data_IF_005869893167
#
_entry.id   IF_005869893167
#
_cell.length_a   1.000
_cell.length_b   1.000
_cell.length_c   1.000
_cell.angle_alpha   90.00
_cell.angle_beta   90.00
_cell.angle_gamma   90.00
#
_symmetry.space_group_name_H-M   'P 1'
#
loop_
_entity.id
_entity.type
_entity.pdbx_description
1 polymer ?
#
# COMPACT_ATOMS: atom_id res chain seq x y z
N UNK A 1 -2.17 -51.31 -24.92
CA UNK A 1 -2.65 -49.96 -24.99
C UNK A 1 -2.95 -48.97 -23.77
N UNK A 2 -2.64 -49.23 -22.74
CA UNK A 2 -2.85 -47.87 -21.47
C UNK A 2 -1.64 -47.57 -21.35
N UNK A 3 -0.73 -47.80 -21.55
CA UNK A 3 1.14 -47.48 -21.30
C UNK A 3 1.36 -46.53 -21.90
N UNK A 4 0.57 -46.50 -23.55
CA UNK A 4 1.51 -44.99 -24.69
C UNK A 4 0.43 -44.20 -24.14
N UNK A 5 -0.53 -44.40 -23.45
CA UNK A 5 -1.59 -42.90 -23.37
C UNK A 5 -1.05 -41.94 -21.93
N UNK A 6 -0.50 -42.55 -21.10
CA UNK A 6 0.47 -42.09 -19.88
C UNK A 6 1.47 -41.43 -20.40
N UNK A 7 1.93 -41.78 -21.48
CA UNK A 7 3.62 -41.31 -21.52
C UNK A 7 3.15 -40.23 -22.48
N UNK A 8 2.24 -40.18 -23.47
CA UNK A 8 2.08 -39.22 -24.31
C UNK A 8 1.47 -37.25 -23.12
N UNK A 9 0.66 -37.70 -22.39
CA UNK A 9 0.74 -37.08 -21.71
C UNK A 9 1.57 -36.09 -20.76
N UNK A 10 2.56 -37.02 -20.13
CA UNK A 10 3.27 -36.62 -19.30
C UNK A 10 4.48 -35.63 -20.70
N UNK A 11 4.73 -36.19 -21.79
CA UNK A 11 5.42 -34.98 -22.63
C UNK A 11 4.88 -33.61 -23.20
N UNK A 12 3.52 -33.78 -23.52
CA UNK A 12 2.82 -32.57 -23.81
C UNK A 12 2.82 -31.57 -22.24
N UNK A 13 2.45 -32.04 -21.52
CA UNK A 13 3.20 -31.13 -19.73
C UNK A 13 4.63 -31.16 -20.15
N UNK A 14 5.58 -31.17 -20.44
CA UNK A 14 7.08 -31.08 -20.16
C UNK A 14 7.13 -29.80 -21.24
N UNK A 15 6.96 -30.20 -22.34
CA UNK A 15 6.85 -28.73 -23.45
C UNK A 15 6.02 -27.43 -23.07
N UNK A 16 5.04 -27.34 -22.61
CA UNK A 16 4.28 -26.21 -21.91
C UNK A 16 5.01 -25.33 -21.21
N UNK A 17 5.57 -25.68 -20.12
CA UNK A 17 6.92 -25.34 -19.28
C UNK A 17 8.23 -25.17 -19.62
N UNK A 18 8.54 -25.49 -20.56
CA UNK A 18 9.85 -25.14 -21.51
C UNK A 18 9.81 -23.64 -22.36
N UNK A 19 8.22 -23.67 -22.51
CA UNK A 19 8.03 -21.93 -23.49
C UNK A 19 7.72 -20.93 -22.69
N UNK A 20 7.29 -21.29 -21.70
CA UNK A 20 7.04 -19.81 -20.43
C UNK A 20 8.55 -19.54 -19.89
N UNK A 21 9.60 -20.75 -19.58
CA UNK A 21 10.45 -20.57 -19.46
C UNK A 21 11.66 -19.33 -20.37
N UNK A 22 11.40 -20.01 -21.17
CA UNK A 22 12.01 -19.46 -22.76
C UNK A 22 11.78 -17.69 -22.96
N UNK A 23 10.50 -17.20 -22.51
CA UNK A 23 9.88 -16.22 -22.60
C UNK A 23 10.06 -15.73 -21.66
N UNK A 24 10.34 -15.95 -20.73
CA UNK A 24 10.71 -14.98 -18.95
C UNK A 24 12.58 -14.70 -19.46
N UNK A 25 13.16 -15.61 -19.80
CA UNK A 25 14.53 -15.04 -19.84
C UNK A 25 15.03 -14.06 -20.99
N UNK A 26 14.00 -13.96 -22.39
CA UNK A 26 14.15 -13.12 -23.56
C UNK A 26 13.40 -11.88 -22.63
N UNK A 27 12.53 -12.10 -22.51
CA UNK A 27 12.02 -10.82 -21.17
C UNK A 27 13.05 -9.88 -20.45
N UNK A 28 13.71 -10.53 -19.52
CA UNK A 28 14.59 -10.45 -18.71
C UNK A 28 15.69 -10.02 -19.68
N UNK A 29 16.35 -10.41 -20.24
CA UNK A 29 18.02 -10.20 -21.00
C UNK A 29 17.03 -8.80 -22.15
N UNK A 30 16.42 -8.87 -22.54
CA UNK A 30 16.09 -7.48 -23.82
C UNK A 30 15.94 -6.45 -22.94
N UNK A 31 14.68 -6.45 -21.62
CA UNK A 31 14.68 -5.08 -21.17
C UNK A 31 15.99 -5.12 -20.14
N UNK A 32 16.59 -5.62 -19.99
CA UNK A 32 17.88 -5.43 -19.08
C UNK A 32 18.87 -4.65 -19.91
N UNK A 33 19.18 -5.20 -21.41
CA UNK A 33 19.84 -4.59 -22.31
C UNK A 33 19.45 -3.45 -23.03
N UNK A 34 18.34 -2.85 -22.93
CA UNK A 34 17.95 -1.81 -23.44
C UNK A 34 17.51 -0.83 -22.54
N UNK A 35 17.09 -0.95 -21.48
CA UNK A 35 16.62 0.10 -20.40
C UNK A 35 17.29 -0.35 -18.77
N UNK A 36 18.75 0.63 -18.63
CA UNK A 36 19.10 0.30 -17.13
C UNK A 36 18.67 0.05 -16.34
N UNK A 37 17.17 0.94 -16.16
CA UNK A 37 16.41 0.99 -15.15
C UNK A 37 15.61 -0.19 -15.00
N UNK A 38 15.62 -1.36 -15.86
CA UNK A 38 14.82 -2.48 -15.60
C UNK A 38 16.08 -4.09 -15.28
N UNK A 39 17.28 -3.09 -15.04
CA UNK A 39 18.52 -4.50 -15.41
C UNK A 39 17.90 -5.47 -13.88
N UNK A 40 17.40 -5.11 -13.04
CA UNK A 40 16.79 -5.93 -11.99
C UNK A 40 15.18 -6.13 -12.30
N UNK A 41 14.52 -6.79 -13.07
CA UNK A 41 12.98 -7.41 -12.87
C UNK A 41 12.97 -8.56 -11.58
N UNK A 42 11.77 -8.72 -10.32
CA UNK A 42 11.80 -8.94 -10.00
C UNK A 42 10.95 -10.50 -9.95
N UNK A 43 9.84 -9.96 -10.78
CA UNK A 43 8.99 -11.23 -11.73
C UNK A 43 8.40 -10.79 -12.64
N UNK A 44 8.10 -12.38 -13.50
CA UNK A 44 7.84 -12.30 -14.74
C UNK A 44 6.59 -12.71 -14.89
N UNK A 45 5.44 -12.49 -15.26
CA UNK A 45 4.20 -13.13 -15.15
C UNK A 45 3.13 -12.95 -16.63
N UNK A 46 2.60 -14.22 -16.97
CA UNK A 46 1.47 -14.78 -17.96
C UNK A 46 0.04 -13.42 -17.33
N UNK A 47 -0.27 -12.28 -18.36
CA UNK A 47 -1.66 -11.70 -17.85
C UNK A 47 -2.69 -12.50 -18.58
N UNK A 48 -4.25 -12.16 -18.25
CA UNK A 48 -4.67 -12.78 -19.12
C UNK A 48 -5.22 -12.87 -20.44
N UNK A 49 -4.68 -11.43 -20.80
CA UNK A 49 -4.37 -11.40 -22.46
C UNK A 49 -3.29 -12.05 -22.78
N UNK A 50 -3.55 -12.76 -24.16
CA UNK A 50 -2.20 -13.44 -24.55
C UNK A 50 -1.42 -12.30 -25.75
N UNK A 51 -0.14 -13.05 -24.95
CA UNK A 51 0.82 -12.37 -25.19
C UNK A 51 1.15 -11.01 -24.94
N UNK A 52 0.44 -10.32 -23.66
CA UNK A 52 0.84 -9.48 -22.67
C UNK A 52 1.75 -10.16 -21.87
N UNK A 53 2.64 -9.96 -20.84
CA UNK A 53 3.20 -10.22 -20.03
C UNK A 53 3.43 -8.97 -18.96
N UNK A 54 2.92 -9.47 -17.40
CA UNK A 54 2.96 -8.43 -16.36
C UNK A 54 4.55 -8.62 -16.08
N UNK A 55 5.74 -7.20 -15.78
CA UNK A 55 6.63 -7.17 -15.37
C UNK A 55 6.79 -6.70 -14.36
N UNK A 56 7.06 -6.69 -12.63
CA UNK A 56 7.14 -6.73 -11.89
C UNK A 56 8.78 -5.70 -11.29
N UNK A 57 9.05 -4.67 -10.83
CA UNK A 57 10.37 -4.09 -10.65
C UNK A 57 9.85 -3.07 -9.12
N UNK A 58 10.74 -2.79 -8.46
CA UNK A 58 11.30 -1.84 -7.35
C UNK A 58 9.84 -3.02 -5.82
N UNK A 59 9.43 -4.32 -5.91
CA UNK A 59 8.75 -4.86 -5.49
C UNK A 59 7.20 -4.60 -5.62
N UNK A 60 7.23 -3.12 -5.95
CA UNK A 60 6.00 -3.22 -6.74
C UNK A 60 5.34 -2.66 -7.82
N UNK A 61 5.92 -2.29 -8.53
CA UNK A 61 5.89 -1.09 -9.85
C UNK A 61 5.17 -2.22 -10.81
N UNK A 62 4.39 -2.26 -11.91
CA UNK A 62 3.50 -2.93 -12.40
C UNK A 62 4.03 -2.30 -13.72
N UNK A 63 4.43 -3.12 -14.91
CA UNK A 63 4.48 -2.66 -16.23
C UNK A 63 4.10 -3.96 -17.00
N UNK A 64 3.92 -3.54 -18.15
CA UNK A 64 3.55 -4.97 -19.13
C UNK A 64 4.73 -4.55 -20.47
N UNK A 65 4.14 -5.83 -21.19
CA UNK A 65 5.70 -5.86 -22.18
C UNK A 65 4.94 -7.48 -23.10
N UNK A 66 5.36 -7.52 -24.29
CA UNK A 66 5.24 -8.34 -25.37
C UNK A 66 6.60 -9.84 -25.04
N UNK A 67 5.99 -10.54 -25.52
CA UNK A 67 6.59 -12.30 -24.88
C UNK A 67 8.18 -12.02 -24.83
N UNK A 68 8.96 -11.21 -26.10
CA UNK A 68 10.24 -10.68 -26.55
C UNK A 68 10.07 -9.30 -25.82
N UNK A 69 9.48 -8.45 -24.81
CA UNK A 69 10.63 -7.74 -24.20
C UNK A 69 10.56 -5.82 -25.15
N UNK A 70 9.80 -6.29 -26.44
CA UNK A 70 10.07 -5.23 -27.40
C UNK A 70 9.21 -4.10 -26.92
N UNK A 71 8.71 -4.03 -26.62
CA UNK A 71 7.61 -2.90 -25.84
C UNK A 71 6.88 -2.76 -24.19
N UNK A 72 7.58 -1.48 -24.09
CA UNK A 72 7.11 -1.90 -22.50
C UNK A 72 5.63 -0.42 -22.90
N UNK A 73 4.64 -1.48 -21.16
CA UNK A 73 3.20 0.06 -21.50
C UNK A 73 3.74 -0.27 -19.74
N UNK A 74 3.33 1.07 -18.91
CA UNK A 74 2.76 1.96 -18.19
C UNK A 74 1.38 2.07 -18.13
N UNK A 75 0.60 1.72 -17.51
CA UNK A 75 -0.66 1.64 -17.36
C UNK A 75 -1.28 0.96 -16.80
N UNK A 76 -3.25 0.73 -16.94
CA UNK A 76 -3.62 -0.68 -16.10
C UNK A 76 -4.26 -1.66 -17.24
N UNK A 77 -4.48 -2.91 -16.46
CA UNK A 77 -4.78 -3.55 -17.82
C UNK A 77 -6.46 -4.15 -17.11
N UNK A 78 -7.25 -3.46 -17.78
CA UNK A 78 -9.16 -3.55 -17.01
C UNK A 78 -9.14 -4.99 -17.95
N UNK A 79 -10.03 -5.72 -17.35
CA UNK A 79 -11.07 -6.57 -17.45
C UNK A 79 -12.33 -5.77 -17.54
N UNK A 80 -13.01 -5.79 -18.33
CA UNK A 80 -13.93 -4.99 -19.00
C UNK A 80 -15.20 -5.77 -19.02
N UNK A 81 -14.64 -7.05 -19.29
CA UNK A 81 -16.02 -7.93 -19.06
C UNK A 81 -16.68 -8.52 -17.02
N UNK A 82 -15.53 -8.53 -16.50
CA UNK A 82 -15.57 -8.63 -15.05
C UNK A 82 -15.70 -7.00 -14.51
N UNK A 83 -15.37 -6.01 -15.34
CA UNK A 83 -15.02 -4.53 -14.56
C UNK A 83 -13.95 -4.74 -13.03
N UNK A 84 -12.56 -5.14 -13.94
CA UNK A 84 -11.86 -5.32 -12.70
C UNK A 84 -10.56 -4.47 -13.52
N UNK A 85 -10.27 -3.71 -12.29
CA UNK A 85 -8.57 -3.60 -12.83
C UNK A 85 -7.64 -4.95 -12.00
N UNK A 86 -7.45 -5.11 -12.99
CA UNK A 86 -6.29 -5.96 -12.80
C UNK A 86 -5.14 -5.81 -12.08
N UNK A 87 -4.59 -4.40 -12.51
CA UNK A 87 -3.17 -4.15 -12.24
C UNK A 87 -3.05 -3.46 -10.37
N UNK A 88 -4.31 -2.53 -10.62
CA UNK A 88 -4.95 -2.45 -9.23
C UNK A 88 -4.43 -3.18 -8.56
N UNK A 89 -5.72 -4.49 -8.45
CA UNK A 89 -5.72 -5.60 -7.41
C UNK A 89 -4.10 -6.03 -7.55
N UNK A 90 -3.59 -6.17 -8.40
CA UNK A 90 -2.17 -6.81 -8.11
C UNK A 90 -1.62 -5.65 -7.21
N UNK A 91 -1.31 -4.40 -7.97
CA UNK A 91 -0.52 -3.53 -6.89
C UNK A 91 -1.35 -3.65 -5.37
N UNK A 92 -2.14 -3.85 -4.84
CA UNK A 92 -3.17 -3.81 -3.77
C UNK A 92 -2.49 -4.87 -3.29
N UNK A 93 -2.14 -6.08 -3.92
CA UNK A 93 -1.79 -7.52 -2.73
C UNK A 93 -0.21 -6.96 -2.56
N UNK A 94 0.16 -6.49 -3.60
CA UNK A 94 1.73 -6.39 -3.74
C UNK A 94 2.15 -5.47 -2.22
N UNK A 95 1.53 -4.26 -2.32
CA UNK A 95 1.71 -3.32 -1.46
C UNK A 95 0.49 -3.58 0.07
N UNK A 96 0.41 -4.47 0.23
CA UNK A 96 -1.05 -4.84 1.35
C UNK A 96 0.28 -4.79 2.89
N UNK A 97 -0.26 -4.51 3.88
CA UNK A 97 0.42 -4.35 5.30
C UNK A 97 -0.42 -5.44 6.07
N UNK A 98 0.08 -6.23 6.59
CA UNK A 98 -0.58 -6.81 7.54
C UNK A 98 -0.99 -5.98 8.63
N UNK A 99 -2.33 -5.76 9.14
CA UNK A 99 -2.51 -5.28 10.22
C UNK A 99 -1.86 -5.48 11.63
N UNK A 100 -1.84 -6.76 11.64
CA UNK A 100 -1.08 -7.26 12.73
C UNK A 100 0.08 -6.85 12.90
N UNK A 101 0.41 -6.47 11.82
CA UNK A 101 2.39 -6.47 11.81
C UNK A 101 2.53 -4.69 12.11
N UNK A 102 1.64 -4.34 12.75
CA UNK A 102 1.74 -2.57 13.19
C UNK A 102 1.76 -2.39 14.57
N UNK A 103 2.97 -1.53 14.30
CA UNK A 103 3.37 -1.37 15.85
C UNK A 103 2.04 -0.67 16.77
N UNK A 104 0.98 -0.98 17.05
CA UNK A 104 -0.13 -0.24 17.60
C UNK A 104 0.39 0.20 19.16
N UNK A 105 1.37 -0.11 20.04
CA UNK A 105 1.71 0.99 21.04
C UNK A 105 2.69 1.99 20.48
N UNK A 106 2.77 2.40 19.56
CA UNK A 106 3.28 3.72 18.73
C UNK A 106 2.66 4.70 18.32
N UNK A 107 0.69 3.91 18.73
CA UNK A 107 0.23 4.82 17.98
C UNK A 107 -0.47 5.32 19.04
N UNK A 108 -1.99 6.81 18.86
CA UNK A 108 -2.40 6.77 20.17
C UNK A 108 -4.31 6.42 19.28
N UNK A 109 -4.90 6.19 19.91
CA UNK A 109 -6.15 6.09 19.25
C UNK A 109 -7.54 6.93 19.34
N UNK A 110 -8.20 7.17 18.01
CA UNK A 110 -9.52 8.19 18.39
C UNK A 110 -10.47 6.88 17.90
N UNK A 111 -11.55 6.98 18.94
CA UNK A 111 -12.35 5.84 18.69
C UNK A 111 -13.63 6.85 18.38
N UNK A 112 -14.49 6.29 17.19
CA UNK A 112 -15.80 7.19 16.92
C UNK A 112 -17.47 6.00 17.31
N UNK A 113 -18.01 6.39 17.54
CA UNK A 113 -19.41 5.64 17.64
C UNK A 113 -19.18 4.12 18.71
N UNK A 114 -19.15 2.95 17.87
CA UNK A 114 -18.77 1.67 18.49
C UNK A 114 -17.35 1.04 18.74
N UNK A 115 -16.60 1.84 17.85
CA UNK A 115 -15.36 1.32 17.63
C UNK A 115 -15.10 0.31 16.75
N UNK A 116 -15.89 -0.84 16.29
CA UNK A 116 -15.69 -1.71 16.13
C UNK A 116 -14.75 -2.00 14.80
N UNK A 117 -14.88 -0.94 13.59
CA UNK A 117 -13.65 -1.76 12.84
C UNK A 117 -12.10 -0.83 12.59
N UNK A 118 -11.47 -0.98 12.13
CA UNK A 118 -9.99 -0.59 12.62
C UNK A 118 -9.52 -0.07 11.12
N UNK A 119 -8.45 1.03 11.55
CA UNK A 119 -8.31 1.99 10.52
C UNK A 119 -6.62 2.42 11.62
N UNK A 120 -5.63 2.32 10.49
CA UNK A 120 -4.66 2.90 10.90
C UNK A 120 -4.45 3.77 10.11
N UNK A 121 -3.58 4.71 10.22
CA UNK A 121 -3.52 6.15 9.46
C UNK A 121 -2.25 6.54 10.12
N UNK A 122 -1.14 6.71 8.95
CA UNK A 122 0.47 7.93 9.13
C UNK A 122 0.24 9.16 8.44
N UNK A 123 0.24 9.58 9.60
CA UNK A 123 0.08 11.34 8.98
C UNK A 123 0.88 12.34 10.02
N UNK A 124 1.37 13.50 8.94
CA UNK A 124 2.35 14.38 9.49
C UNK A 124 1.39 15.58 9.83
N UNK A 125 1.45 15.98 10.94
CA UNK A 125 1.20 17.28 11.56
C UNK A 125 0.83 18.14 10.24
N UNK A 126 2.03 18.89 9.54
CA UNK A 126 2.20 19.87 8.85
C UNK A 126 1.70 19.24 7.39
N UNK A 127 1.29 18.26 7.52
CA UNK A 127 0.54 18.00 5.89
C UNK A 127 -1.22 18.61 5.55
N UNK A 128 -0.78 19.12 4.58
CA UNK A 128 -1.79 19.24 4.38
C UNK A 128 -3.39 18.79 3.93
N UNK A 129 -2.93 17.62 2.56
CA UNK A 129 -3.72 16.69 1.99
C UNK A 129 -4.02 15.98 4.37
N UNK A 130 -3.22 15.55 4.85
CA UNK A 130 -3.50 15.45 5.95
C UNK A 130 -5.16 16.18 6.84
N UNK A 131 -4.38 17.19 6.97
CA UNK A 131 -5.79 18.35 7.42
C UNK A 131 -6.69 18.27 6.97
N UNK A 132 -6.65 18.20 5.27
CA UNK A 132 -8.33 17.87 4.69
C UNK A 132 -8.85 16.50 4.93
N UNK A 133 -7.81 15.55 5.08
CA UNK A 133 -8.24 14.12 5.43
C UNK A 133 -8.77 13.65 6.88
N UNK A 134 -8.46 14.41 7.97
CA UNK A 134 -9.24 14.59 9.32
C UNK A 134 -10.42 15.50 8.88
N UNK A 135 -10.98 16.41 8.10
CA UNK A 135 -11.60 17.08 8.04
C UNK A 135 -12.94 15.83 7.97
N UNK A 136 -12.61 15.18 6.42
CA UNK A 136 -13.74 14.11 6.05
C UNK A 136 -13.53 12.91 6.83
N UNK A 137 -12.94 12.55 8.08
CA UNK A 137 -12.90 11.35 8.47
C UNK A 137 -13.78 11.89 10.14
N UNK A 138 -13.87 13.33 10.09
CA UNK A 138 -14.74 13.75 11.17
C UNK A 138 -16.59 12.65 10.66
N UNK A 139 -16.72 12.80 9.52
CA UNK A 139 -18.33 11.86 9.11
C UNK A 139 -18.21 10.65 9.22
N UNK A 140 -16.40 9.86 9.18
CA UNK A 140 -16.64 8.54 9.58
C UNK A 140 -16.99 7.86 10.93
N UNK A 141 -17.68 6.98 11.21
CA UNK A 141 -18.48 6.55 12.70
C UNK A 141 -18.05 5.33 12.70
N UNK A 142 -18.32 4.60 13.28
CA UNK A 142 -17.65 3.20 13.89
C UNK A 142 -16.82 2.61 14.10
N UNK A 143 -15.51 3.06 14.31
CA UNK A 143 -14.14 3.13 13.44
C UNK A 143 -12.93 3.46 14.69
N UNK A 144 -12.25 2.28 15.25
CA UNK A 144 -11.24 2.74 15.94
C UNK A 144 -10.06 3.22 15.08
N UNK A 145 -9.74 4.37 15.14
CA UNK A 145 -8.33 5.17 14.29
C UNK A 145 -7.32 4.48 15.11
N UNK A 146 -5.96 3.92 14.63
CA UNK A 146 -4.79 4.12 15.28
C UNK A 146 -4.12 5.33 14.59
N UNK A 147 -3.61 6.03 15.21
CA UNK A 147 -2.77 7.73 14.27
C UNK A 147 -1.47 7.33 14.67
N UNK A 148 -0.67 7.11 13.63
CA UNK A 148 0.74 7.10 14.03
C UNK A 148 1.22 8.54 13.41
N UNK A 149 1.80 8.83 14.51
CA UNK A 149 2.63 10.22 13.81
C UNK A 149 3.79 10.19 13.11
N UNK A 150 3.64 10.31 12.34
CA UNK A 150 4.91 10.12 11.03
C UNK A 150 5.35 11.40 9.89
N UNK A 151 6.67 12.23 11.14
CA UNK A 151 7.31 13.56 10.80
C UNK A 151 8.03 12.96 9.70
N UNK A 152 7.41 13.33 8.63
CA UNK A 152 8.47 13.26 7.07
C UNK A 152 8.55 14.96 6.40
N UNK A 153 7.67 15.72 6.74
CA UNK A 153 8.05 16.83 5.88
C UNK A 153 9.20 18.18 7.35
N UNK A 154 9.99 17.64 7.60
CA UNK A 154 11.13 18.67 8.33
C UNK A 154 11.15 18.56 9.75
N UNK A 155 11.79 19.41 10.05
CA UNK A 155 11.94 19.94 11.12
C UNK A 155 10.76 20.46 12.60
N UNK A 156 9.89 21.41 11.88
CA UNK A 156 8.63 21.47 12.49
C UNK A 156 7.86 20.55 12.87
N UNK A 157 7.30 19.61 11.60
CA UNK A 157 6.41 18.18 11.66
C UNK A 157 7.42 17.56 13.03
N UNK A 158 8.36 17.57 13.16
CA UNK A 158 8.89 16.52 14.10
C UNK A 158 8.72 17.56 15.64
N UNK A 159 8.96 18.87 15.73
CA UNK A 159 8.18 19.53 16.88
C UNK A 159 6.80 19.18 17.25
N UNK A 160 6.25 19.44 16.26
CA UNK A 160 4.84 19.08 16.61
C UNK A 160 4.55 17.61 16.55
N UNK A 161 4.42 17.24 16.51
CA UNK A 161 4.60 15.74 16.58
C UNK A 161 5.28 15.06 17.89
N UNK A 162 6.36 15.56 18.45
CA UNK A 162 6.88 15.60 19.62
C UNK A 162 5.94 16.64 20.80
N UNK A 163 5.25 17.47 20.57
CA UNK A 163 4.46 17.86 21.77
C UNK A 163 2.94 17.17 21.53
N UNK A 164 2.28 16.93 20.60
CA UNK A 164 1.66 16.01 20.02
C UNK A 164 1.21 14.70 20.89
N UNK A 165 2.45 14.24 20.72
CA UNK A 165 2.67 12.59 21.72
C UNK A 165 3.02 13.30 23.23
N UNK A 166 3.43 13.38 23.66
CA UNK A 166 3.73 13.99 25.21
C UNK A 166 2.70 14.72 25.36
N UNK A 167 1.82 15.35 24.72
CA UNK A 167 0.47 15.93 25.49
C UNK A 167 -0.14 14.75 26.43
N UNK A 168 -0.65 15.16 27.55
CA UNK A 168 -2.04 14.59 28.48
C UNK A 168 -2.79 13.55 27.45
N UNK A 169 -3.58 14.35 26.87
CA UNK A 169 -4.87 13.93 25.89
C UNK A 169 -4.33 13.92 24.13
N UNK A 170 -3.90 13.15 23.85
CA UNK A 170 -2.93 13.51 22.34
C UNK A 170 -4.08 13.43 20.96
N UNK A 171 -4.86 12.74 21.52
CA UNK A 171 -6.21 12.64 20.56
C UNK A 171 -6.73 13.82 20.72
N UNK A 172 -7.17 14.63 21.34
CA UNK A 172 -7.89 15.70 21.66
C UNK A 172 -6.41 17.21 20.56
N UNK A 173 -4.91 16.96 21.68
CA UNK A 173 -4.07 17.88 20.94
C UNK A 173 -4.10 17.78 19.63
N UNK A 174 -3.79 16.63 18.80
CA UNK A 174 -4.21 16.60 17.69
C UNK A 174 -5.59 17.24 16.74
N UNK A 175 -6.54 17.13 17.17
CA UNK A 175 -7.64 17.47 16.79
C UNK A 175 -7.61 19.09 16.59
N UNK A 176 -7.07 19.54 17.87
CA UNK A 176 -7.26 21.10 17.74
C UNK A 176 -6.32 21.02 16.95
N UNK A 177 -4.98 20.71 16.69
CA UNK A 177 -3.88 21.51 15.91
C UNK A 177 -4.85 20.88 14.18
N UNK A 178 -5.10 19.86 13.91
CA UNK A 178 -5.45 19.66 12.66
C UNK A 178 -6.73 19.98 12.14
N UNK A 179 -7.55 20.04 12.79
CA UNK A 179 -9.26 20.85 12.58
C UNK A 179 -9.57 22.19 13.02
N UNK A 180 -8.99 22.74 14.03
CA UNK A 180 -8.78 24.25 14.38
C UNK A 180 -7.68 24.95 14.58
N UNK A 181 -6.91 24.68 13.94
CA UNK A 181 -5.01 25.03 13.95
C UNK A 181 -4.57 25.93 15.31
N UNK A 182 -5.26 25.02 16.01
CA UNK A 182 -4.36 25.49 17.11
C UNK A 182 -3.40 24.81 17.69
N UNK A 183 -1.90 25.60 18.28
CA UNK A 183 -1.00 24.74 17.89
C UNK A 183 -1.08 23.76 19.26
N UNK A 184 0.01 22.71 19.19
CA UNK A 184 -0.06 21.61 20.33
C UNK A 184 1.54 22.76 21.02
N UNK A 185 0.65 22.68 22.40
CA UNK A 185 1.82 23.06 23.93
C UNK A 185 3.37 22.22 23.71
N UNK A 186 4.12 22.58 24.07
CA UNK A 186 5.77 22.18 23.74
C UNK A 186 5.58 21.46 25.05
N UNK A 187 5.95 20.09 24.71
CA UNK A 187 6.34 19.50 25.81
C UNK A 187 7.26 18.02 25.50
N UNK A 188 7.80 17.62 26.59
CA UNK A 188 8.87 16.87 26.62
C UNK A 188 8.52 15.40 26.98
N UNK A 189 8.57 14.20 26.54
CA UNK A 189 8.94 12.66 27.00
C UNK A 189 9.76 12.24 26.25
N UNK A 190 9.52 10.46 26.17
CA UNK A 190 10.21 9.92 25.42
C UNK A 190 9.22 9.54 24.32
N UNK A 191 10.20 9.57 23.23
CA UNK A 191 10.00 10.06 21.35
C UNK A 191 10.27 8.99 20.64
N UNK A 192 10.58 7.82 21.59
CA UNK A 192 11.44 6.60 20.53
C UNK A 192 10.33 6.12 19.56
N UNK A 193 8.91 6.08 19.93
CA UNK A 193 7.75 5.84 18.87
C UNK A 193 7.84 6.49 17.99
N UNK A 194 8.38 7.53 17.97
CA UNK A 194 7.79 8.45 16.59
C UNK A 194 9.35 8.16 15.30
N UNK A 195 9.75 7.35 15.84
CA UNK A 195 11.37 6.61 15.18
C UNK A 195 11.13 5.61 14.59
N UNK A 196 10.70 4.67 15.71
CA UNK A 196 9.80 3.41 15.21
C UNK A 196 8.77 3.55 13.73
N UNK A 197 7.73 4.54 14.22
CA UNK A 197 7.19 4.86 13.15
C UNK A 197 8.03 5.06 11.71
N UNK A 198 8.76 6.19 11.74
CA UNK A 198 9.41 6.11 10.47
C UNK A 198 10.01 5.02 9.98
N UNK A 199 10.93 4.52 11.22
CA UNK A 199 11.03 3.17 10.53
C UNK A 199 10.30 2.25 10.14
N UNK A 200 9.10 1.86 10.20
CA UNK A 200 8.29 1.29 9.69
C UNK A 200 7.16 1.59 8.39
N UNK A 201 7.38 3.27 8.54
CA UNK A 201 6.92 3.78 7.09
C UNK A 201 8.47 3.32 6.18
N UNK A 202 9.64 3.15 5.88
CA UNK A 202 10.30 3.01 5.47
C UNK A 202 10.62 2.00 4.65
N UNK A 203 10.35 0.63 6.02
CA UNK A 203 10.09 -0.67 5.79
C UNK A 203 9.36 -0.90 5.07
N UNK A 204 7.95 -0.36 4.85
CA UNK A 204 7.28 -0.78 4.41
C UNK A 204 6.71 0.05 2.73
N UNK A 205 7.78 0.86 2.57
CA UNK A 205 7.11 2.00 1.38
C UNK A 205 6.33 2.64 1.69
N UNK A 206 6.03 3.45 2.49
CA UNK A 206 5.31 4.64 3.27
C UNK A 206 5.95 5.65 2.41
N UNK A 207 5.49 6.16 1.41
CA UNK A 207 6.12 7.25 0.87
C UNK A 207 5.52 9.12 1.02
N UNK A 208 4.45 9.03 1.13
CA UNK A 208 3.51 9.88 1.63
C UNK A 208 2.64 9.68 2.62
N UNK A 209 2.17 11.36 3.29
CA UNK A 209 0.92 11.10 4.19
C UNK A 209 -0.15 12.17 3.40
N UNK A 210 -1.52 11.28 4.11
CA UNK A 210 -1.99 10.73 4.89
C UNK A 210 -1.68 9.17 4.00
N UNK A 211 -1.32 8.11 4.86
CA UNK A 211 -1.10 6.76 4.28
C UNK A 211 -2.30 5.92 4.93
N UNK A 212 -2.97 5.51 4.75
CA UNK A 212 -4.47 4.38 5.07
C UNK A 212 -3.91 2.89 5.33
N UNK A 213 -4.05 1.97 6.01
CA UNK A 213 -3.93 0.69 6.09
C UNK A 213 -5.07 -0.07 6.64
N UNK A 214 -6.02 -0.85 6.68
CA UNK A 214 -7.28 -1.24 6.61
C UNK A 214 -6.94 -2.81 7.43
N UNK A 215 -8.17 -3.19 8.23
CA UNK A 215 -7.67 -4.24 8.96
C UNK A 215 -7.40 -5.77 8.06
N UNK A 216 -7.89 -5.72 6.76
CA UNK A 216 -7.99 -6.97 5.32
C UNK A 216 -5.86 -6.59 5.31
N UNK A 217 -5.39 -5.36 5.73
CA UNK A 217 -4.13 -5.16 5.07
C UNK A 217 -4.36 -3.93 3.90
N UNK A 218 -5.39 -4.20 3.59
CA UNK A 218 -5.83 -2.82 2.09
C UNK A 218 -4.61 -1.40 2.66
N UNK A 219 -4.65 -1.28 1.30
CA UNK A 219 -3.54 0.35 1.87
C UNK A 219 -4.26 0.76 0.79
N UNK A 220 -4.72 2.34 1.52
CA UNK A 220 -4.22 3.61 0.61
C UNK A 220 -3.66 4.65 0.63
N UNK A 221 -2.91 5.28 -0.46
CA UNK A 221 -1.88 6.28 -0.12
C UNK A 221 -2.48 7.29 -0.30
N UNK A 222 -2.45 8.76 0.16
CA UNK A 222 -3.35 10.15 0.38
C UNK A 222 -4.32 10.17 0.96
N UNK A 223 -5.02 11.39 0.74
CA UNK A 223 -6.21 11.81 1.26
C UNK A 223 -7.42 11.08 0.33
N UNK A 224 -8.06 10.45 0.98
CA UNK A 224 -9.12 9.68 0.48
C UNK A 224 -10.38 10.42 1.09
N UNK A 225 -11.58 10.67 0.07
CA UNK A 225 -12.87 10.77 0.79
C UNK A 225 -13.24 9.95 1.93
N UNK A 226 -14.16 10.81 2.68
CA UNK A 226 -14.81 9.42 3.50
C UNK A 226 -16.31 8.65 2.72
N UNK A 227 -16.33 8.67 1.94
CA UNK A 227 -17.46 7.42 0.87
C UNK A 227 -15.94 6.53 0.63
N UNK A 228 -15.01 7.00 0.03
CA UNK A 228 -14.13 5.53 -0.36
C UNK A 228 -13.71 5.19 1.01
N UNK A 229 -13.72 5.80 2.29
CA UNK A 229 -13.00 5.43 3.49
C UNK A 229 -14.24 4.34 3.92
N UNK A 230 -15.13 4.42 4.24
CA UNK A 230 -16.23 3.88 4.08
C UNK A 230 -16.45 2.54 3.50
N UNK A 231 -16.57 2.60 2.16
CA UNK A 231 -16.48 1.29 0.95
C UNK A 231 -15.41 0.46 1.21
N UNK A 232 -13.73 0.81 2.15
CA UNK A 232 -12.96 0.01 2.18
C UNK A 232 -13.10 -0.02 3.78
N UNK A 233 -13.74 0.42 4.58
CA UNK A 233 -14.06 -0.35 5.91
C UNK A 233 -14.79 -1.38 5.56
N UNK A 234 -15.86 -1.45 4.99
CA UNK A 234 -16.90 -2.71 4.62
C UNK A 234 -15.97 -3.31 3.98
N UNK A 235 -15.33 -3.41 2.95
CA UNK A 235 -14.21 -4.39 2.10
C UNK A 235 -13.91 -5.01 3.08
N UNK A 236 -13.03 -4.72 4.09
CA UNK A 236 -12.34 -4.98 5.14
C UNK A 236 -12.90 -5.78 6.47
N UNK A 237 -14.13 -5.68 6.24
CA UNK A 237 -14.58 -6.38 7.50
C UNK A 237 -15.52 -8.23 6.90
N UNK A 238 -15.13 -7.93 5.67
CA UNK A 238 -15.49 -9.65 4.77
C UNK A 238 -14.05 -10.59 4.93
N UNK A 239 -14.74 -11.40 5.58
CA UNK A 239 -13.47 -13.21 5.94
C UNK A 239 -12.74 -13.37 4.33
#
# INVERSE_FOLDING_TARGET
MKFFKTALAFFLLALSMGSAQAQEAAIRKNLAERLPAFAKIDEVSKTPMNGLYEIRVNDSDIFYTDAEGNFLIQGNLIDTRAKRNLTEERTEKLTAIDFGALPVKDAFTIVRGNGKRKLAVFEDPNCGYCKRFEQDLTSVDNVTVYLFLYPVLGQDSIVKSRNIWCAKDKAKTWHDWMLRNTPPVAAECDITALKRNREFGQKYNITGTPTLIFANGARAPGAVSAQEVEKMLVAAQKP
#
